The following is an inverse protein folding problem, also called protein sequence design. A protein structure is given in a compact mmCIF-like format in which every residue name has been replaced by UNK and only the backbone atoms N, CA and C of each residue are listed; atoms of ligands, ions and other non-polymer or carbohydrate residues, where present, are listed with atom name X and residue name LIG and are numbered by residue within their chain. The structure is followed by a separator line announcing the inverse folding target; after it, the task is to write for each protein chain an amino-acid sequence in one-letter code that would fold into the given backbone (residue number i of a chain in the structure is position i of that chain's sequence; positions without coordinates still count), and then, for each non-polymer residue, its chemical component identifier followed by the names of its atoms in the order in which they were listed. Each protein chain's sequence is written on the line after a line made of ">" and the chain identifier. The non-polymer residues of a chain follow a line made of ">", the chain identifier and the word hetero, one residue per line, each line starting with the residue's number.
data_IF_236245272230
#
_entry.id   IF_236245272230
#
_cell.length_a   1.000
_cell.length_b   1.000
_cell.length_c   1.000
_cell.angle_alpha   90.00
_cell.angle_beta   90.00
_cell.angle_gamma   90.00
#
_symmetry.space_group_name_H-M   'P 1'
#
loop_
_entity.id
_entity.type
_entity.pdbx_description
1 polymer ?
#
# COMPACT_ATOMS: atom_id res chain seq x y z
N UNK A 1 -31.80 4.09 8.19
CA UNK A 1 -31.56 2.75 8.93
C UNK A 1 -30.90 1.88 7.85
N UNK A 2 -29.79 1.30 8.15
CA UNK A 2 -29.44 0.06 7.24
C UNK A 2 -30.03 -1.01 7.81
N UNK A 3 -31.13 -1.87 6.64
CA UNK A 3 -31.49 -2.95 6.97
C UNK A 3 -30.59 -4.37 6.62
N UNK A 4 -30.49 -5.41 7.50
CA UNK A 4 -29.18 -6.29 7.76
C UNK A 4 -30.36 -7.75 7.68
N UNK A 5 -29.93 -8.36 6.81
CA UNK A 5 -30.39 -10.20 7.46
C UNK A 5 -30.05 -10.42 8.47
N UNK A 6 -30.86 -11.17 9.24
CA UNK A 6 -30.78 -12.08 10.60
C UNK A 6 -29.31 -12.59 10.50
N UNK A 7 -28.64 -12.49 11.09
CA UNK A 7 -27.46 -12.72 11.72
C UNK A 7 -26.17 -12.15 11.05
N UNK A 8 -26.52 -10.48 10.84
CA UNK A 8 -25.36 -10.16 10.73
C UNK A 8 -25.48 -8.64 11.80
N UNK A 9 -24.32 -8.93 13.21
CA UNK A 9 -24.12 -8.11 13.96
C UNK A 9 -22.85 -7.24 13.51
N UNK A 10 -23.10 -5.61 13.36
CA UNK A 10 -22.41 -5.16 12.26
C UNK A 10 -21.09 -4.87 13.20
N UNK A 11 -21.18 -5.00 14.61
CA UNK A 11 -20.43 -4.50 15.96
C UNK A 11 -20.56 -4.92 16.95
N UNK A 12 -21.63 -6.34 17.16
CA UNK A 12 -20.71 -7.35 18.64
C UNK A 12 -19.73 -7.87 18.11
N UNK A 13 -18.95 -8.21 19.33
CA UNK A 13 -18.11 -8.98 19.94
C UNK A 13 -18.72 -10.70 20.10
N UNK A 14 -19.88 -10.82 19.74
CA UNK A 14 -20.63 -12.04 20.23
C UNK A 14 -22.07 -12.06 18.68
N UNK A 15 -22.16 -12.95 18.30
CA UNK A 15 -23.39 -13.05 17.19
C UNK A 15 -24.56 -12.80 18.11
N UNK A 16 -25.50 -12.10 18.12
CA UNK A 16 -26.62 -11.42 17.88
C UNK A 16 -27.53 -12.56 17.91
N UNK A 17 -27.96 -14.23 18.79
CA UNK A 17 -29.03 -14.78 18.44
C UNK A 17 -30.38 -13.93 17.73
N UNK A 18 -30.58 -13.74 16.34
CA UNK A 18 -31.68 -13.50 16.17
C UNK A 18 -32.46 -14.95 15.66
N UNK A 19 -34.04 -14.47 15.78
CA UNK A 19 -34.69 -15.41 15.28
C UNK A 19 -34.63 -15.56 13.73
N UNK A 20 -34.39 -16.72 12.68
CA UNK A 20 -34.07 -16.79 11.21
C UNK A 20 -35.63 -15.65 10.93
N UNK A 21 -35.63 -15.05 9.71
CA UNK A 21 -36.46 -14.63 9.04
C UNK A 21 -36.92 -13.18 9.54
N UNK A 22 -35.96 -12.49 10.17
CA UNK A 22 -36.17 -11.46 10.95
C UNK A 22 -35.61 -10.49 10.58
N UNK A 23 -36.39 -8.77 10.19
CA UNK A 23 -35.34 -7.98 9.65
C UNK A 23 -34.90 -6.96 11.24
N UNK A 24 -33.65 -6.72 11.24
CA UNK A 24 -33.58 -5.61 12.54
C UNK A 24 -32.73 -4.36 11.88
N UNK A 25 -34.16 -3.47 12.47
CA UNK A 25 -33.53 -1.86 11.95
C UNK A 25 -32.50 -1.23 13.24
N UNK A 26 -31.35 -1.03 12.76
CA UNK A 26 -30.44 -0.42 13.65
C UNK A 26 -31.18 1.47 13.67
N UNK A 27 -31.31 1.64 14.28
CA UNK A 27 -31.33 3.10 14.47
C UNK A 27 -29.46 3.88 15.31
N UNK A 28 -28.87 4.73 15.17
CA UNK A 28 -27.60 5.34 15.44
C UNK A 28 -27.52 6.61 15.99
N UNK A 29 -27.35 7.03 16.75
CA UNK A 29 -27.20 8.27 17.05
C UNK A 29 -25.59 8.90 17.17
N UNK A 30 -25.06 9.34 16.35
CA UNK A 30 -23.61 9.62 16.14
C UNK A 30 -23.34 10.96 17.29
N UNK A 31 -23.00 10.43 18.42
CA UNK A 31 -22.50 10.68 19.39
C UNK A 31 -21.15 11.95 19.11
N UNK A 32 -20.53 11.49 18.54
CA UNK A 32 -19.28 12.49 17.96
C UNK A 32 -18.34 11.87 16.72
N UNK A 33 -18.20 12.65 15.84
CA UNK A 33 -17.06 12.38 14.95
C UNK A 33 -16.04 13.09 14.84
N UNK A 34 -14.60 12.71 15.50
CA UNK A 34 -13.27 13.08 15.37
C UNK A 34 -12.86 12.67 14.19
N UNK A 35 -12.11 13.30 13.67
CA UNK A 35 -11.36 12.93 12.27
C UNK A 35 -9.92 12.58 13.32
N UNK A 36 -9.38 11.29 13.90
CA UNK A 36 -8.62 10.80 14.11
C UNK A 36 -6.63 11.33 13.12
N UNK A 37 -6.26 12.41 13.42
CA UNK A 37 -4.76 12.41 12.99
C UNK A 37 -4.65 12.44 11.44
N UNK A 38 -5.42 12.97 10.50
CA UNK A 38 -4.74 13.03 9.08
C UNK A 38 -4.26 14.70 8.89
N UNK A 39 -3.78 14.94 7.93
CA UNK A 39 -2.92 15.97 7.48
C UNK A 39 -4.09 16.89 7.02
N UNK A 40 -4.22 17.93 7.74
CA UNK A 40 -5.10 19.20 7.21
C UNK A 40 -4.72 19.28 5.67
N UNK A 41 -6.12 19.87 5.06
CA UNK A 41 -6.22 19.70 3.62
C UNK A 41 -5.38 21.75 3.37
N UNK A 42 -5.02 22.39 4.46
CA UNK A 42 -4.64 23.29 4.22
C UNK A 42 -2.77 23.54 4.64
N UNK A 43 -2.37 22.13 5.25
CA UNK A 43 -0.89 21.85 5.36
C UNK A 43 -0.18 22.09 4.40
N UNK A 44 1.15 23.06 4.82
CA UNK A 44 1.87 23.02 4.22
C UNK A 44 3.13 21.96 3.52
N UNK A 45 3.58 22.01 2.85
CA UNK A 45 4.29 20.84 1.96
C UNK A 45 4.88 20.48 3.34
N UNK A 46 5.89 21.53 3.63
CA UNK A 46 7.03 20.75 4.87
C UNK A 46 6.34 20.28 6.28
N UNK A 47 5.18 20.47 6.33
CA UNK A 47 4.10 19.75 7.52
C UNK A 47 3.45 18.22 6.55
N UNK A 48 3.30 18.50 5.75
CA UNK A 48 2.85 17.46 4.69
C UNK A 48 3.73 15.82 4.78
N UNK A 49 5.17 16.66 4.54
CA UNK A 49 6.64 16.15 4.21
C UNK A 49 7.08 15.18 5.73
N UNK A 50 6.81 16.21 6.74
CA UNK A 50 6.86 15.81 8.53
C UNK A 50 5.69 14.55 8.44
N UNK A 51 4.58 14.94 7.98
CA UNK A 51 3.61 13.48 8.03
C UNK A 51 3.61 12.63 7.54
N UNK A 52 4.86 12.30 6.24
CA UNK A 52 4.68 11.36 5.42
C UNK A 52 5.63 10.07 6.54
N UNK A 53 6.74 10.91 6.97
CA UNK A 53 8.21 10.48 7.26
C UNK A 53 7.61 9.68 9.52
N UNK A 54 6.86 10.77 10.12
CA UNK A 54 5.88 9.99 10.74
C UNK A 54 5.21 8.57 10.43
N UNK A 55 4.38 8.65 9.40
CA UNK A 55 3.80 7.38 8.49
C UNK A 55 4.66 6.42 8.62
N UNK A 56 5.38 6.98 7.97
CA UNK A 56 6.62 5.82 7.28
C UNK A 56 7.04 5.31 8.31
N UNK A 57 7.27 6.01 9.68
CA UNK A 57 7.99 5.14 10.93
C UNK A 57 7.17 4.11 11.64
N UNK A 58 5.88 4.51 11.73
CA UNK A 58 4.31 3.99 11.73
C UNK A 58 4.53 2.61 11.24
N UNK A 59 4.66 3.12 10.19
CA UNK A 59 4.47 2.06 9.01
C UNK A 59 5.22 0.61 9.39
N UNK A 60 6.51 0.84 9.26
CA UNK A 60 7.43 0.28 9.80
C UNK A 60 7.32 -0.28 10.56
N UNK A 61 6.84 0.32 11.64
CA UNK A 61 6.47 -0.35 12.92
C UNK A 61 5.52 -1.51 13.08
N UNK A 62 4.26 -1.02 12.71
CA UNK A 62 3.27 -2.30 12.62
C UNK A 62 3.95 -3.11 11.33
N UNK A 63 4.80 -3.33 10.52
CA UNK A 63 5.47 -4.40 9.75
C UNK A 63 6.03 -5.03 10.80
N UNK A 64 6.71 -4.78 11.15
CA UNK A 64 7.72 -5.40 12.25
C UNK A 64 6.77 -6.41 13.15
N UNK A 65 5.95 -5.83 13.30
CA UNK A 65 4.68 -6.45 14.33
C UNK A 65 3.85 -7.95 13.37
N UNK A 66 3.86 -7.90 11.92
CA UNK A 66 3.18 -8.22 11.18
C UNK A 66 1.49 -7.81 11.13
N UNK A 67 1.50 -6.46 11.76
CA UNK A 67 0.01 -5.52 11.42
C UNK A 67 -0.19 -5.24 10.10
N UNK A 68 0.17 -5.92 8.81
CA UNK A 68 0.24 -5.61 7.65
C UNK A 68 -0.97 -4.86 7.02
N UNK A 69 -2.09 -5.03 7.68
CA UNK A 69 -3.72 -4.32 6.91
C UNK A 69 -3.28 -2.70 7.32
N UNK A 70 -2.65 -2.64 8.88
CA UNK A 70 -2.43 -1.56 9.70
C UNK A 70 -1.27 -0.39 8.91
N UNK A 71 -0.16 -1.27 8.81
CA UNK A 71 0.82 -0.97 8.12
C UNK A 71 0.73 -0.31 7.06
N UNK A 72 -0.17 -0.82 5.62
CA UNK A 72 -0.03 -0.42 4.76
C UNK A 72 -1.16 0.66 4.42
N UNK A 73 -2.29 0.63 5.59
CA UNK A 73 -2.97 2.00 5.22
C UNK A 73 -2.00 3.08 5.86
N UNK A 74 -0.98 2.90 6.61
CA UNK A 74 0.24 4.06 7.24
C UNK A 74 0.86 4.33 5.66
N UNK A 75 1.33 3.44 4.69
CA UNK A 75 2.25 3.46 4.00
C UNK A 75 1.58 4.80 2.76
N UNK A 76 -0.01 4.26 3.02
CA UNK A 76 -1.12 4.74 1.91
C UNK A 76 -1.37 6.61 2.31
N UNK A 77 -1.69 6.64 3.91
CA UNK A 77 -1.36 7.91 4.21
C UNK A 77 -0.44 8.64 4.15
N UNK A 78 1.33 8.42 3.91
CA UNK A 78 1.94 9.06 3.87
C UNK A 78 2.18 9.46 2.18
N UNK A 79 1.99 8.23 1.45
CA UNK A 79 1.77 8.27 -0.25
C UNK A 79 1.07 9.65 -0.51
N UNK A 80 0.17 9.61 0.15
CA UNK A 80 -1.20 10.32 -0.45
C UNK A 80 -0.61 11.94 -0.09
N UNK A 81 0.01 12.16 1.18
CA UNK A 81 0.31 13.45 1.97
C UNK A 81 1.27 13.86 0.27
N UNK A 82 2.58 12.69 0.20
CA UNK A 82 3.94 12.92 -0.88
C UNK A 82 2.98 13.84 -2.31
N UNK A 83 1.80 12.74 -2.80
CA UNK A 83 1.13 13.21 -3.57
C UNK A 83 0.53 14.42 -3.56
N UNK A 84 0.19 14.98 -2.57
CA UNK A 84 -0.48 16.78 -2.61
C UNK A 84 1.04 17.57 -2.94
N UNK A 85 1.88 17.35 -2.19
CA UNK A 85 3.32 17.81 -2.49
C UNK A 85 3.49 18.30 -4.08
N UNK A 86 3.22 16.80 -4.58
CA UNK A 86 3.67 17.01 -5.79
C UNK A 86 2.46 18.06 -6.79
N UNK A 87 1.44 17.58 -6.56
CA UNK A 87 0.41 18.35 -7.16
C UNK A 87 0.08 20.10 -6.90
N UNK A 88 0.90 20.28 -6.09
CA UNK A 88 0.47 21.94 -5.61
C UNK A 88 1.31 22.59 -6.63
N UNK A 89 2.37 21.89 -7.10
CA UNK A 89 3.31 22.58 -8.14
C UNK A 89 4.56 23.62 -7.54
N UNK A 90 4.71 23.11 -6.24
CA UNK A 90 5.53 24.29 -5.48
C UNK A 90 6.51 23.69 -5.03
N UNK A 91 8.12 24.54 -5.36
CA UNK A 91 8.99 24.35 -4.77
C UNK A 91 9.79 24.24 -6.04
N UNK A 92 11.33 23.63 -5.99
CA UNK A 92 11.90 23.67 -7.18
C UNK A 92 11.75 22.45 -7.59
N UNK A 93 12.40 21.98 -9.09
CA UNK A 93 12.47 20.67 -9.83
C UNK A 93 13.21 19.43 -9.33
N UNK A 94 14.72 20.11 -8.26
CA UNK A 94 15.14 19.12 -7.25
C UNK A 94 14.63 18.91 -6.13
N UNK A 95 13.55 19.82 -5.71
CA UNK A 95 12.71 19.45 -4.32
C UNK A 95 11.50 18.41 -5.21
N UNK A 96 11.06 18.54 -6.02
CA UNK A 96 10.21 17.76 -6.68
C UNK A 96 10.73 16.15 -7.16
N UNK A 97 11.68 15.98 -7.50
CA UNK A 97 12.55 15.25 -7.54
C UNK A 97 13.06 14.09 -6.04
N UNK A 98 13.36 14.88 -4.82
CA UNK A 98 13.27 14.18 -3.97
C UNK A 98 12.35 13.76 -3.76
N UNK A 99 11.44 14.52 -3.38
CA UNK A 99 9.92 14.08 -2.89
C UNK A 99 9.11 13.16 -3.79
N UNK A 100 9.19 12.22 -4.81
CA UNK A 100 9.23 11.68 -5.83
C UNK A 100 10.00 10.62 -5.26
N UNK A 101 11.20 10.50 -5.18
CA UNK A 101 12.32 9.52 -4.74
C UNK A 101 11.68 8.69 -3.11
N UNK A 102 11.42 9.68 -2.75
CA UNK A 102 10.50 9.38 -1.05
C UNK A 102 9.52 8.62 -1.74
N UNK A 103 8.30 9.10 -2.47
CA UNK A 103 6.89 8.39 -2.75
C UNK A 103 7.09 7.08 -3.28
N UNK A 104 8.47 6.66 -4.15
CA UNK A 104 8.86 5.71 -4.57
C UNK A 104 9.22 4.56 -3.48
N UNK A 105 9.87 5.08 -2.24
CA UNK A 105 9.75 4.15 -0.70
C UNK A 105 8.39 3.69 -0.34
N UNK A 106 7.74 4.56 -0.31
CA UNK A 106 6.02 4.31 0.08
C UNK A 106 5.80 3.16 -0.99
N UNK A 107 5.78 3.30 -2.33
CA UNK A 107 5.12 2.04 -3.08
C UNK A 107 5.58 0.88 -2.78
N UNK A 108 7.03 0.91 -2.97
CA UNK A 108 8.15 0.02 -2.94
C UNK A 108 7.67 -0.86 -1.54
N UNK A 109 7.63 -0.19 -0.69
CA UNK A 109 6.79 -1.29 0.85
C UNK A 109 5.94 -1.24 0.92
N UNK A 110 5.39 -0.57 0.44
CA UNK A 110 3.49 -0.72 0.24
C UNK A 110 3.50 -2.51 -0.59
N UNK A 111 4.08 -1.89 -1.41
CA UNK A 111 3.94 -3.56 -2.40
C UNK A 111 4.66 -5.02 -1.60
N UNK A 112 5.64 -4.76 -0.80
CA UNK A 112 6.32 -5.33 0.31
C UNK A 112 4.98 -5.96 1.29
N UNK A 113 4.51 -5.16 1.73
CA UNK A 113 3.21 -5.65 2.58
C UNK A 113 1.90 -6.11 2.11
N UNK A 114 1.92 -5.63 0.60
CA UNK A 114 0.62 -6.18 -0.05
C UNK A 114 0.98 -7.48 -0.31
N UNK A 115 2.51 -7.99 -0.50
CA UNK A 115 3.04 -9.30 -0.74
C UNK A 115 2.64 -10.30 0.51
N UNK A 116 2.89 -9.20 1.77
CA UNK A 116 2.33 -10.49 3.09
C UNK A 116 0.79 -10.48 3.28
N UNK A 117 0.16 -9.74 2.72
CA UNK A 117 -1.02 -10.09 2.54
C UNK A 117 -1.68 -10.74 0.99
N UNK A 118 -0.88 -11.19 0.48
CA UNK A 118 -1.57 -12.00 -0.73
C UNK A 118 -2.34 -11.39 -1.68
N UNK A 119 -1.87 -10.26 -1.45
CA UNK A 119 -2.91 -9.15 -2.72
C UNK A 119 -2.11 -8.73 -3.94
N UNK A 120 -2.12 -9.58 -4.60
CA UNK A 120 -0.65 -9.71 -5.89
C UNK A 120 -1.67 -8.89 -6.93
N UNK A 121 -2.75 -8.45 -7.26
CA UNK A 121 -2.81 -7.64 -8.02
C UNK A 121 -2.52 -6.06 -7.97
N UNK A 122 -2.49 -6.00 -6.08
CA UNK A 122 -2.32 -4.63 -5.35
C UNK A 122 -0.61 -4.20 -5.82
N UNK A 123 -0.21 -5.53 -5.48
CA UNK A 123 1.64 -5.20 -5.46
C UNK A 123 1.78 -5.25 -7.02
N UNK A 124 1.31 -5.60 -7.71
CA UNK A 124 1.58 -5.20 -9.66
C UNK A 124 1.60 -3.53 -9.66
N UNK A 125 0.46 -3.27 -9.51
CA UNK A 125 0.06 -1.74 -9.22
C UNK A 125 1.07 -0.75 -8.77
N UNK A 126 1.45 -1.08 -7.24
CA UNK A 126 2.33 -0.61 -6.50
C UNK A 126 3.85 -0.55 -6.95
N UNK A 127 4.24 -1.70 -7.90
CA UNK A 127 5.53 -1.79 -8.41
C UNK A 127 5.34 -0.74 -10.03
N UNK A 128 4.21 -1.01 -10.79
CA UNK A 128 4.00 -0.03 -11.60
C UNK A 128 4.32 1.26 -11.51
N UNK A 129 3.74 1.84 -9.88
CA UNK A 129 3.77 3.30 -9.68
C UNK A 129 5.11 3.55 -9.54
N UNK A 130 6.01 2.66 -8.55
CA UNK A 130 7.14 3.13 -7.87
C UNK A 130 8.22 3.06 -9.30
N UNK A 131 7.78 2.17 -10.71
CA UNK A 131 8.72 2.30 -11.70
C UNK A 131 8.51 3.24 -12.76
N UNK A 132 7.18 4.15 -12.76
CA UNK A 132 6.71 4.80 -13.63
C UNK A 132 7.79 6.02 -13.17
N UNK A 133 7.64 6.36 -11.82
CA UNK A 133 8.81 7.34 -11.16
C UNK A 133 10.40 7.02 -11.10
N UNK A 134 10.61 5.32 -11.29
CA UNK A 134 11.67 5.42 -11.04
C UNK A 134 12.12 4.15 -11.82
N UNK A 135 12.30 3.80 -12.62
CA UNK A 135 12.49 2.47 -13.92
C UNK A 135 13.62 2.03 -13.58
N UNK A 136 14.49 2.57 -12.74
CA UNK A 136 16.08 1.40 -12.75
C UNK A 136 15.46 0.71 -10.99
N UNK A 137 14.78 0.81 -10.39
CA UNK A 137 14.15 0.53 -9.21
C UNK A 137 14.26 -1.44 -8.73
N UNK A 138 15.35 -1.54 -8.91
CA UNK A 138 15.30 -3.16 -8.78
C UNK A 138 14.70 -4.13 -7.64
N UNK A 139 14.39 -3.23 -6.45
CA UNK A 139 13.41 -3.79 -5.49
C UNK A 139 11.98 -3.83 -6.03
N UNK A 140 11.32 -2.82 -6.93
CA UNK A 140 9.89 -2.37 -7.37
C UNK A 140 9.99 -4.27 -8.70
N UNK A 141 11.09 -4.19 -9.29
CA UNK A 141 11.05 -5.32 -10.19
C UNK A 141 10.83 -6.41 -9.63
N UNK A 142 12.15 -6.85 -8.71
CA UNK A 142 11.57 -7.84 -7.82
C UNK A 142 10.24 -8.27 -7.09
N UNK A 143 9.73 -7.22 -6.52
CA UNK A 143 8.11 -7.62 -6.04
C UNK A 143 7.20 -7.93 -7.06
N UNK A 144 7.50 -6.57 -7.75
CA UNK A 144 6.66 -7.21 -8.98
C UNK A 144 6.54 -8.64 -9.82
N UNK A 145 7.61 -9.09 -10.09
CA UNK A 145 7.96 -10.44 -10.53
C UNK A 145 7.60 -11.53 -9.43
N UNK A 146 7.53 -11.36 -7.97
CA UNK A 146 6.95 -12.33 -7.49
C UNK A 146 5.31 -12.33 -7.40
N UNK A 147 4.85 -11.28 -7.48
CA UNK A 147 3.34 -11.08 -7.91
C UNK A 147 2.80 -11.76 -8.84
N UNK A 148 3.82 -11.34 -10.21
CA UNK A 148 3.17 -11.63 -11.63
C UNK A 148 3.53 -13.30 -11.27
N UNK A 149 4.35 -14.15 -11.01
CA UNK A 149 4.46 -15.47 -10.51
C UNK A 149 3.45 -16.02 -9.90
N UNK A 150 2.99 -14.93 -8.53
CA UNK A 150 1.38 -15.58 -7.85
C UNK A 150 0.67 -15.60 -9.06
N UNK A 151 0.49 -15.01 -9.53
CA UNK A 151 -0.87 -14.87 -10.63
C UNK A 151 -0.64 -16.14 -11.59
N UNK A 152 0.21 -16.33 -12.12
CA UNK A 152 0.65 -17.43 -13.02
C UNK A 152 1.04 -16.50 -14.49
N UNK A 153 1.11 -15.12 -14.32
CA UNK A 153 1.61 -14.62 -15.22
C UNK A 153 3.29 -14.63 -15.62
N UNK A 154 3.24 -16.07 -16.15
CA UNK A 154 5.28 -16.10 -16.08
C UNK A 154 6.14 -15.51 -16.59
N UNK A 155 5.12 -15.88 -18.32
CA UNK A 155 6.28 -14.58 -18.96
C UNK A 155 6.45 -13.45 -18.79
N UNK A 156 5.41 -12.33 -18.32
CA UNK A 156 5.43 -11.03 -17.79
C UNK A 156 6.84 -11.04 -16.67
N UNK A 157 6.67 -11.96 -16.08
CA UNK A 157 7.66 -12.28 -14.48
C UNK A 157 9.41 -12.38 -15.42
N UNK A 158 9.05 -13.16 -16.15
CA UNK A 158 10.81 -13.39 -16.37
C UNK A 158 10.93 -12.31 -17.27
N UNK A 159 10.48 -11.35 -17.85
CA UNK A 159 10.42 -10.37 -18.56
C UNK A 159 11.12 -9.18 -17.70
N UNK A 160 10.18 -8.97 -16.63
CA UNK A 160 10.44 -8.01 -15.62
C UNK A 160 12.24 -8.62 -14.49
N UNK A 161 11.81 -9.70 -14.51
CA UNK A 161 13.50 -10.41 -13.90
C UNK A 161 14.71 -10.29 -14.73
N UNK A 162 14.09 -10.56 -16.25
CA UNK A 162 15.49 -9.88 -16.81
C UNK A 162 15.96 -8.70 -16.66
N UNK A 163 14.92 -7.53 -17.21
CA UNK A 163 15.47 -6.05 -16.75
C UNK A 163 16.40 -5.78 -15.25
N UNK A 164 15.81 -6.82 -14.51
CA UNK A 164 16.15 -6.06 -12.55
C UNK A 164 17.62 -7.00 -13.26
N UNK A 165 17.88 -8.08 -13.63
CA UNK A 165 19.07 -8.73 -13.97
C UNK A 165 20.21 -7.94 -14.51
N UNK A 166 20.01 -6.95 -15.81
CA UNK A 166 20.92 -6.12 -16.06
C UNK A 166 21.36 -5.03 -14.93
N UNK A 167 20.43 -4.74 -14.22
CA UNK A 167 20.41 -3.23 -13.45
C UNK A 167 21.32 -3.96 -12.09
N UNK A 168 21.30 -5.60 -11.46
CA UNK A 168 21.71 -6.26 -10.28
C UNK A 168 22.26 -7.22 -10.40
N UNK A 169 23.26 -7.55 -9.94
CA UNK A 169 24.06 -9.42 -9.51
C UNK A 169 23.30 -9.89 -8.42
N UNK A 170 22.11 -9.31 -7.76
CA UNK A 170 21.52 -10.06 -6.44
C UNK A 170 21.38 -11.54 -7.08
N UNK A 171 21.62 -12.19 -5.68
CA UNK A 171 21.18 -13.96 -6.35
C UNK A 171 20.08 -13.94 -5.96
N UNK A 172 18.77 -13.26 -5.66
CA UNK A 172 17.40 -13.77 -5.19
C UNK A 172 17.29 -13.58 -6.31
N UNK A 173 17.25 -12.55 -6.99
CA UNK A 173 16.46 -12.73 -8.49
C UNK A 173 17.04 -13.53 -9.39
N UNK A 174 18.09 -13.44 -9.12
CA UNK A 174 18.88 -15.24 -10.21
C UNK A 174 18.16 -16.22 -10.38
N UNK A 175 18.24 -16.46 -8.75
CA UNK A 175 17.32 -17.95 -8.45
C UNK A 175 16.02 -17.46 -8.82
N UNK A 176 15.16 -16.53 -8.62
CA UNK A 176 13.99 -16.36 -8.97
C UNK A 176 13.83 -17.02 -10.76
N UNK A 177 14.47 -16.12 -11.67
CA UNK A 177 14.75 -16.07 -12.82
C UNK A 177 14.70 -17.37 -13.07
N UNK A 178 15.63 -18.37 -12.65
CA UNK A 178 15.57 -19.75 -13.33
C UNK A 178 14.94 -20.52 -12.49
N UNK A 179 13.93 -20.26 -11.44
CA UNK A 179 12.63 -20.95 -11.21
C UNK A 179 11.66 -20.62 -11.75
N UNK A 180 10.99 -19.67 -11.98
CA UNK A 180 9.92 -19.14 -13.00
C UNK A 180 10.70 -19.45 -14.25
N UNK A 181 11.75 -19.70 -15.07
CA UNK A 181 11.67 -20.36 -16.04
C UNK A 181 11.72 -21.74 -16.76
N UNK A 182 11.93 -22.62 -15.51
CA UNK A 182 11.22 -23.65 -15.30
C UNK A 182 10.15 -24.81 -15.84
#
# INVERSE_FOLDING_TARGET
>A
GVVVPSGGAPFASAPFDAPRDVYIEYEFEVLSIARTGGLSVDARDEDAKRYADAKKSEANELFSRGEYARALRRYDDGANALARVLMSGTGTQDDVKATERVLVTFHVNAAATLLKLERFVDVCRRCDDALYIEATNVKAMYRKSQALEALGELASALEVLREALELSKDRAIREAFVRVRR
#
